data_IF_406219680647
#
_entry.id   IF_406219680647
#
_cell.length_a   1.000
_cell.length_b   1.000
_cell.length_c   1.000
_cell.angle_alpha   90.00
_cell.angle_beta   90.00
_cell.angle_gamma   90.00
#
_symmetry.space_group_name_H-M   'P 1'
#
loop_
_entity.id
_entity.type
_entity.pdbx_description
1 polymer ?
#
# COMPACT_ATOMS: atom_id res chain seq x y z
N UNK A 1 9.68 9.13 -7.77
CA UNK A 1 10.77 7.78 -6.48
C UNK A 1 10.32 6.65 -7.66
N UNK A 2 10.93 6.06 -8.70
CA UNK A 2 10.13 4.86 -9.49
C UNK A 2 10.73 3.70 -9.12
N UNK A 3 9.79 3.08 -8.44
CA UNK A 3 10.43 1.73 -7.96
C UNK A 3 10.04 0.44 -8.80
N UNK A 4 10.61 0.11 -10.06
CA UNK A 4 10.04 -0.82 -10.89
C UNK A 4 10.43 -2.07 -10.62
N UNK A 5 10.73 -2.52 -8.97
CA UNK A 5 10.75 -3.65 -8.84
C UNK A 5 10.17 -3.38 -7.09
N UNK A 6 9.38 -4.34 -6.88
CA UNK A 6 9.15 -4.56 -5.43
C UNK A 6 9.31 -6.18 -4.73
N UNK A 7 9.85 -6.33 -3.62
CA UNK A 7 9.87 -7.51 -2.40
C UNK A 7 8.34 -8.00 -2.16
N UNK A 8 8.32 -9.13 -1.94
CA UNK A 8 7.08 -9.54 -1.57
C UNK A 8 7.15 -9.75 -0.55
N UNK A 9 6.94 -9.92 0.77
CA UNK A 9 7.17 -10.87 1.70
C UNK A 9 6.08 -11.08 2.21
N UNK A 10 5.86 -11.97 3.16
CA UNK A 10 5.06 -12.91 3.96
C UNK A 10 5.54 -13.59 5.38
N UNK A 11 5.12 -12.88 6.16
CA UNK A 11 5.63 -13.11 7.87
C UNK A 11 7.25 -13.12 7.70
N UNK A 12 8.26 -12.22 7.40
CA UNK A 12 9.80 -12.56 6.85
C UNK A 12 10.01 -13.55 6.05
N UNK A 13 9.49 -13.92 4.95
CA UNK A 13 9.67 -14.60 4.43
C UNK A 13 9.80 -13.99 2.75
N UNK A 14 10.68 -13.56 2.12
CA UNK A 14 10.61 -13.81 0.67
C UNK A 14 9.77 -14.48 0.12
N UNK A 15 8.77 -14.01 -0.64
CA UNK A 15 7.60 -14.72 -1.90
C UNK A 15 7.71 -14.57 -2.96
N UNK A 16 8.51 -13.54 -3.09
CA UNK A 16 9.11 -13.44 -4.84
C UNK A 16 9.66 -11.73 -5.01
N UNK A 17 9.69 -11.54 -6.43
CA UNK A 17 9.78 -10.24 -6.99
C UNK A 17 8.46 -9.63 -7.54
N UNK A 18 7.91 -8.63 -7.06
CA UNK A 18 7.41 -8.30 -8.32
C UNK A 18 7.66 -6.66 -9.27
N UNK A 19 7.60 -6.59 -10.52
CA UNK A 19 8.05 -5.40 -11.15
C UNK A 19 6.95 -4.92 -12.04
N UNK A 20 7.25 -3.83 -12.63
CA UNK A 20 6.31 -3.17 -13.85
C UNK A 20 6.94 -2.93 -14.95
N UNK A 21 6.33 -3.56 -16.38
CA UNK A 21 6.53 -3.30 -17.20
C UNK A 21 6.04 -1.85 -17.87
N UNK A 22 6.64 -0.64 -18.12
CA UNK A 22 6.00 0.29 -18.59
C UNK A 22 5.77 0.20 -20.21
N UNK A 23 6.38 -1.00 -20.72
CA UNK A 23 6.61 -1.23 -22.43
C UNK A 23 4.89 -1.61 -22.62
N UNK A 24 4.84 -2.31 -21.40
CA UNK A 24 3.41 -3.82 -21.68
C UNK A 24 2.46 -3.28 -20.70
N UNK A 25 2.68 -2.03 -20.15
CA UNK A 25 1.68 -1.46 -19.20
C UNK A 25 0.87 -2.83 -18.23
N UNK A 26 1.87 -3.21 -17.66
CA UNK A 26 1.66 -5.08 -16.80
C UNK A 26 2.72 -5.17 -15.68
N UNK A 27 2.09 -5.68 -14.40
CA UNK A 27 3.10 -6.40 -13.95
C UNK A 27 3.50 -7.87 -13.83
N UNK A 28 4.77 -7.89 -13.45
CA UNK A 28 5.37 -9.61 -14.16
C UNK A 28 5.92 -9.55 -12.25
N UNK A 29 5.30 -11.03 -11.99
CA UNK A 29 5.74 -11.76 -11.01
C UNK A 29 6.30 -12.90 -10.89
N UNK A 30 7.28 -12.83 -10.35
CA UNK A 30 8.12 -14.38 -10.01
C UNK A 30 8.37 -14.79 -8.30
N UNK A 31 8.19 -15.87 -7.86
CA UNK A 31 8.29 -16.36 -7.23
C UNK A 31 9.55 -16.49 -6.77
N UNK A 32 10.24 -16.49 -5.25
CA UNK A 32 11.44 -16.58 -4.72
C UNK A 32 11.88 -18.36 -4.69
N UNK A 33 13.24 -19.06 -4.92
CA UNK A 33 13.25 -20.26 -5.31
C UNK A 33 13.05 -20.63 -3.75
N UNK A 34 13.51 -20.13 -2.59
CA UNK A 34 13.90 -20.76 -1.31
C UNK A 34 12.66 -20.33 -1.09
N UNK A 35 11.16 -19.65 -1.07
CA UNK A 35 9.91 -19.43 -0.95
C UNK A 35 9.33 -20.85 -1.45
N UNK A 36 9.58 -21.13 -2.63
CA UNK A 36 8.70 -22.44 -3.01
C UNK A 36 9.33 -23.64 -1.97
N UNK A 37 10.34 -23.64 -1.66
CA UNK A 37 10.37 -25.02 -0.39
C UNK A 37 9.73 -24.67 0.77
N UNK A 38 9.19 -23.85 1.09
CA UNK A 38 7.89 -24.06 1.94
C UNK A 38 6.54 -24.56 1.48
N UNK A 39 6.57 -24.82 0.14
CA UNK A 39 5.24 -25.78 -0.24
C UNK A 39 3.98 -24.70 -0.14
N UNK A 40 3.85 -23.28 0.46
CA UNK A 40 2.75 -22.50 0.75
C UNK A 40 2.37 -22.29 -0.56
N UNK A 41 1.28 -22.53 -1.28
CA UNK A 41 0.80 -22.58 -2.32
C UNK A 41 -0.14 -21.24 -2.31
N UNK A 42 0.05 -19.77 -2.32
CA UNK A 42 -0.65 -18.71 -1.74
C UNK A 42 -1.49 -17.93 -2.72
N UNK A 43 -1.46 -18.29 -3.60
CA UNK A 43 -2.07 -18.43 -5.00
C UNK A 43 -2.78 -18.81 -5.97
N UNK A 44 -2.94 -20.21 -5.56
CA UNK A 44 -2.95 -21.86 -6.19
C UNK A 44 -3.63 -21.59 -8.00
N UNK A 45 -5.09 -20.56 -7.95
CA UNK A 45 -5.60 -20.42 -8.78
C UNK A 45 -4.85 -19.55 -10.00
N UNK A 46 -4.19 -18.53 -9.75
CA UNK A 46 -3.33 -17.17 -10.24
C UNK A 46 -2.45 -17.56 -10.46
N UNK A 47 -1.60 -17.62 -9.55
CA UNK A 47 -0.24 -18.21 -9.55
C UNK A 47 0.12 -19.28 -8.69
N UNK A 48 0.34 -20.68 -9.22
CA UNK A 48 0.00 -21.90 -8.74
C UNK A 48 1.44 -21.68 -8.48
N UNK A 49 2.13 -22.76 -7.54
CA UNK A 49 3.46 -22.68 -7.08
C UNK A 49 4.23 -23.48 -7.87
N UNK A 50 4.59 -23.48 -9.33
CA UNK A 50 4.62 -24.52 -10.00
C UNK A 50 6.53 -24.81 -11.06
N UNK A 51 6.96 -23.83 -10.33
CA UNK A 51 8.03 -23.17 -10.83
C UNK A 51 8.83 -21.67 -10.47
N UNK A 52 10.23 -21.62 -10.03
CA UNK A 52 10.58 -20.40 -10.09
C UNK A 52 10.99 -19.65 -11.13
N UNK A 53 11.13 -20.47 -12.03
CA UNK A 53 11.32 -19.97 -13.71
C UNK A 53 10.75 -19.28 -13.92
N UNK A 54 9.34 -19.59 -13.66
CA UNK A 54 8.08 -18.71 -14.47
C UNK A 54 7.90 -17.39 -14.07
N UNK A 55 7.79 -16.54 -15.06
CA UNK A 55 7.30 -14.84 -14.79
C UNK A 55 6.06 -14.99 -15.42
N UNK A 56 5.01 -14.60 -14.42
CA UNK A 56 3.50 -14.62 -14.66
C UNK A 56 3.54 -12.83 -15.42
N UNK A 57 2.62 -12.60 -16.04
CA UNK A 57 2.37 -11.56 -16.12
C UNK A 57 0.90 -11.04 -16.40
N UNK A 58 0.72 -9.63 -15.68
CA UNK A 58 -0.73 -9.44 -15.23
C UNK A 58 -1.07 -7.69 -16.07
N UNK A 59 -1.67 -8.16 -16.86
CA UNK A 59 -1.77 -7.01 -17.87
C UNK A 59 -2.62 -5.86 -17.39
N UNK A 60 -2.55 -4.49 -17.58
CA UNK A 60 -3.34 -3.56 -17.23
C UNK A 60 -4.47 -3.40 -18.37
N UNK A 61 -5.22 -4.02 -18.85
CA UNK A 61 -6.77 -4.09 -19.58
C UNK A 61 -8.05 -4.61 -19.52
N UNK A 62 -8.63 -4.39 -19.93
CA UNK A 62 -10.38 -3.99 -19.50
C UNK A 62 -10.76 -4.43 -17.95
N UNK A 63 -11.44 -5.49 -17.60
CA UNK A 63 -11.81 -5.17 -16.16
C UNK A 63 -11.15 -5.69 -15.41
N UNK A 64 -10.01 -6.08 -15.60
CA UNK A 64 -8.61 -6.03 -14.78
C UNK A 64 -8.03 -5.05 -14.34
N UNK A 65 -7.89 -3.46 -15.03
CA UNK A 65 -7.44 -2.57 -14.58
C UNK A 65 -8.27 -2.26 -13.77
N UNK A 66 -9.82 -2.09 -13.57
CA UNK A 66 -10.85 -1.46 -12.44
C UNK A 66 -10.51 -2.09 -11.59
N UNK A 67 -10.14 -3.67 -11.16
CA UNK A 67 -10.25 -4.35 -9.74
C UNK A 67 -9.15 -4.89 -9.25
N UNK A 68 -7.73 -4.56 -10.47
CA UNK A 68 -6.39 -5.13 -10.04
C UNK A 68 -5.26 -4.27 -9.53
N UNK A 69 -5.55 -3.18 -10.52
CA UNK A 69 -4.68 -1.98 -11.32
C UNK A 69 -3.43 -2.68 -11.62
N UNK A 70 -3.80 -3.97 -12.75
CA UNK A 70 -2.72 -4.21 -13.37
C UNK A 70 -1.13 -5.38 -12.56
N UNK A 71 -1.99 -5.67 -11.17
CA UNK A 71 -1.36 -6.41 -10.58
C UNK A 71 -2.11 -7.75 -10.26
N UNK A 72 -0.96 -9.01 -9.60
CA UNK A 72 -1.32 -10.06 -9.12
C UNK A 72 -2.63 -9.98 -8.12
N UNK A 73 -3.72 -10.84 -8.60
CA UNK A 73 -5.03 -10.73 -7.78
C UNK A 73 -4.84 -10.66 -6.18
N UNK A 74 -3.83 -11.85 -5.74
CA UNK A 74 -3.45 -12.03 -4.23
C UNK A 74 -2.44 -10.32 -3.27
N UNK A 75 -1.81 -9.61 -4.42
CA UNK A 75 -1.16 -8.56 -4.02
C UNK A 75 -2.17 -7.35 -4.37
N UNK A 76 -3.17 -7.54 -5.11
CA UNK A 76 -3.77 -6.05 -5.55
C UNK A 76 -5.13 -5.90 -4.43
N UNK A 77 -5.33 -6.93 -3.34
CA UNK A 77 -6.47 -6.68 -1.63
C UNK A 77 -5.10 -5.27 -0.98
N UNK A 78 -3.74 -5.69 -1.34
CA UNK A 78 -3.07 -4.58 -0.49
C UNK A 78 -3.12 -3.08 -0.81
N UNK A 79 -3.38 -2.43 -1.90
CA UNK A 79 -4.06 -1.67 -2.23
C UNK A 79 -4.66 -0.84 -1.50
N UNK A 80 -4.45 0.42 -1.35
CA UNK A 80 -5.56 1.54 -1.08
C UNK A 80 -6.69 1.40 -1.62
N UNK A 81 -7.53 0.72 -0.59
CA UNK A 81 -9.28 1.09 -1.01
C UNK A 81 -9.71 2.82 -1.85
N UNK A 82 -11.05 3.15 -1.68
CA UNK A 82 -11.48 4.90 -2.15
C UNK A 82 -10.62 5.73 -1.17
N UNK A 83 -11.16 5.19 -0.04
CA UNK A 83 -10.41 6.62 1.11
C UNK A 83 -9.62 6.48 0.90
N UNK A 84 -8.25 5.22 1.01
CA UNK A 84 -7.06 5.17 1.34
C UNK A 84 -6.33 6.03 -0.50
N UNK A 85 -6.98 5.53 -1.29
CA UNK A 85 -6.82 6.62 -2.34
C UNK A 85 -6.70 7.73 -2.50
N UNK A 86 -7.80 8.71 -1.30
CA UNK A 86 -8.08 9.89 -1.22
C UNK A 86 -6.88 10.64 -0.69
N UNK A 87 -6.39 10.11 0.37
CA UNK A 87 -5.57 10.44 1.55
C UNK A 87 -4.08 10.14 0.77
N UNK A 88 -3.85 9.32 -0.15
CA UNK A 88 -2.86 9.01 -1.08
C UNK A 88 -2.00 10.52 -1.79
N UNK A 89 -3.43 10.33 -2.73
CA UNK A 89 -3.39 11.02 -3.07
C UNK A 89 -2.63 12.57 -2.84
N UNK A 90 -3.85 13.59 -1.55
CA UNK A 90 -3.57 14.62 -0.93
C UNK A 90 -1.52 14.58 -0.23
N UNK A 91 -1.90 13.32 -0.01
CA UNK A 91 0.10 13.39 0.44
C UNK A 91 1.04 13.25 -0.34
N UNK A 92 0.65 12.70 -1.93
CA UNK A 92 1.31 13.12 -2.72
C UNK A 92 1.52 14.90 -3.17
N UNK A 93 0.49 15.19 -3.03
CA UNK A 93 0.26 16.54 -3.55
C UNK A 93 0.94 17.43 -2.41
N UNK A 94 0.83 17.36 -1.10
CA UNK A 94 1.94 17.75 -0.08
C UNK A 94 3.25 17.97 0.05
N UNK A 95 3.62 16.47 -0.49
CA UNK A 95 4.85 16.16 -1.08
C UNK A 95 5.27 16.69 -2.14
N UNK A 96 4.75 17.11 -3.23
CA UNK A 96 5.30 17.66 -4.47
C UNK A 96 5.24 16.48 -5.63
N UNK A 97 4.85 15.31 -5.31
CA UNK A 97 5.13 13.71 -6.04
C UNK A 97 3.73 14.09 -7.13
N UNK A 98 4.02 13.73 -8.48
CA UNK A 98 3.12 14.01 -9.34
C UNK A 98 2.70 12.43 -9.45
N UNK A 99 1.30 12.41 -8.95
CA UNK A 99 0.81 10.95 -8.87
C UNK A 99 0.42 10.59 -9.83
N UNK A 100 0.32 10.98 -11.48
CA UNK A 100 0.39 10.02 -12.94
C UNK A 100 1.98 9.35 -12.90
N UNK A 101 2.77 9.83 -12.60
CA UNK A 101 4.39 9.16 -12.49
C UNK A 101 4.64 7.64 -11.84
N UNK A 102 3.22 7.49 -10.77
CA UNK A 102 3.50 6.36 -9.84
C UNK A 102 2.95 5.60 -10.59
N UNK A 103 3.39 4.19 -10.26
CA UNK A 103 2.54 3.08 -11.02
C UNK A 103 1.88 2.06 -9.88
N UNK A 104 1.13 1.39 -10.23
CA UNK A 104 0.71 0.13 -9.12
C UNK A 104 1.76 -0.52 -8.50
N UNK A 105 2.70 -1.08 -9.07
CA UNK A 105 4.12 -1.27 -7.89
C UNK A 105 4.78 -0.33 -7.00
N UNK A 106 4.68 0.77 -7.68
CA UNK A 106 5.70 2.17 -7.23
C UNK A 106 4.58 2.30 -5.81
N UNK A 107 3.35 1.67 -6.36
CA UNK A 107 2.65 1.86 -4.80
C UNK A 107 2.48 0.90 -3.62
N UNK A 108 2.88 0.06 -3.83
CA UNK A 108 3.05 -0.77 -3.10
C UNK A 108 4.12 -0.74 -1.82
N UNK A 109 5.67 0.22 -3.06
CA UNK A 109 6.38 0.34 -1.54
C UNK A 109 6.02 1.71 -0.75
N UNK A 110 5.05 2.62 -1.30
CA UNK A 110 4.89 3.56 -0.68
C UNK A 110 3.98 2.72 0.93
N UNK A 111 3.17 1.69 0.42
CA UNK A 111 2.59 1.20 1.51
C UNK A 111 3.65 0.38 2.60
N UNK A 112 3.82 -0.75 1.90
CA UNK A 112 5.39 -0.97 2.66
C UNK A 112 4.80 -2.24 3.63
N UNK A 113 4.79 -2.08 4.90
CA UNK A 113 4.63 -3.37 5.89
C UNK A 113 3.38 -2.89 6.31
N UNK A 114 2.31 -2.14 6.23
CA UNK A 114 1.28 -1.54 6.45
C UNK A 114 -0.36 -2.04 5.82
N UNK A 115 0.15 -2.71 4.67
CA UNK A 115 -0.70 -3.35 3.58
C UNK A 115 -2.31 -4.03 4.57
N UNK A 116 -3.12 -4.47 4.36
CA UNK A 116 -4.18 -4.75 5.07
C UNK A 116 -3.71 -6.38 4.67
N UNK A 117 -3.56 -7.54 5.48
CA UNK A 117 -3.13 -8.61 5.43
C UNK A 117 -2.25 -8.94 6.00
N UNK A 118 -1.24 -9.93 5.20
CA UNK A 118 -0.08 -10.56 5.36
C UNK A 118 0.89 -10.17 4.63
N UNK A 119 0.67 -9.92 3.41
CA UNK A 119 1.79 -9.07 2.49
C UNK A 119 2.82 -8.04 3.07
N UNK A 120 3.75 -7.80 2.43
CA UNK A 120 4.68 -6.61 3.08
C UNK A 120 5.63 -6.42 1.63
N UNK A 121 5.75 -5.10 1.81
CA UNK A 121 6.71 -4.73 0.54
C UNK A 121 7.61 -4.10 0.70
N UNK A 122 8.71 -4.52 0.04
CA UNK A 122 10.30 -2.96 0.01
C UNK A 122 10.71 -3.61 -1.69
N UNK A 123 11.62 -1.74 -1.74
CA UNK A 123 11.67 -1.10 -0.60
C UNK A 123 10.05 -0.55 -0.10
N UNK A 124 10.50 0.26 0.99
CA UNK A 124 9.31 0.53 1.90
C UNK A 124 9.37 2.49 1.86
N UNK A 125 9.00 3.49 1.09
CA UNK A 125 9.19 4.82 0.77
C UNK A 125 9.06 5.40 2.33
N UNK A 126 8.00 4.64 2.77
CA UNK A 126 7.86 5.55 4.41
C UNK A 126 8.48 4.82 5.46
N UNK A 127 8.79 5.17 5.94
CA UNK A 127 9.58 4.53 7.23
C UNK A 127 8.77 4.19 8.42
N UNK A 128 8.45 3.23 9.26
CA UNK A 128 7.63 3.05 10.47
C UNK A 128 8.48 3.71 11.56
N UNK A 129 8.13 5.16 11.98
CA UNK A 129 8.51 5.44 13.04
C UNK A 129 7.65 4.77 14.48
N UNK A 130 8.23 4.09 15.22
CA UNK A 130 7.41 3.47 15.76
C UNK A 130 6.71 4.16 17.42
N UNK A 131 7.61 5.21 17.22
CA UNK A 131 6.82 6.17 18.64
C UNK A 131 5.93 7.50 18.34
N UNK A 132 5.59 7.19 17.06
CA UNK A 132 4.60 9.00 16.82
C UNK A 132 3.61 8.87 17.92
N UNK A 133 3.15 9.49 18.54
CA UNK A 133 1.83 9.57 19.46
C UNK A 133 0.87 10.39 18.48
N UNK A 134 -0.05 9.57 18.28
CA UNK A 134 -1.12 10.13 17.11
C UNK A 134 -2.22 10.70 18.32
N UNK A 135 -2.24 12.50 17.86
CA UNK A 135 -3.48 13.23 18.56
C UNK A 135 -5.01 12.61 17.78
N UNK A 136 -5.45 11.28 18.00
CA UNK A 136 -6.98 11.39 17.45
C UNK A 136 -7.80 12.29 16.77
N UNK A 137 -7.73 13.32 17.79
CA UNK A 137 -8.92 14.66 17.24
C UNK A 137 -8.12 15.84 16.72
N UNK A 138 -7.12 15.61 16.13
CA UNK A 138 -6.22 15.90 14.77
C UNK A 138 -6.68 15.56 13.57
N UNK A 139 -6.39 14.00 13.46
CA UNK A 139 -6.30 12.96 12.72
C UNK A 139 -7.85 13.20 12.35
N UNK A 140 -9.28 12.89 12.90
CA UNK A 140 -10.23 13.62 12.30
C UNK A 140 -11.00 14.59 11.92
N UNK A 141 -10.24 15.60 12.55
CA UNK A 141 -10.53 16.98 12.01
C UNK A 141 -9.70 17.10 10.39
N UNK A 142 -8.72 16.67 10.26
CA UNK A 142 -8.17 16.76 8.76
C UNK A 142 -8.72 15.58 7.92
N UNK A 143 -9.25 14.18 8.54
CA UNK A 143 -9.82 13.25 7.71
C UNK A 143 -11.31 14.14 7.11
N UNK A 144 -11.93 14.31 8.17
CA UNK A 144 -13.29 15.18 7.81
C UNK A 144 -13.28 15.97 6.34
N UNK A 145 -11.87 17.32 7.20
CA UNK A 145 -11.73 18.09 6.29
C UNK A 145 -11.55 17.48 4.98
N UNK A 146 -10.62 16.48 4.56
CA UNK A 146 -10.65 15.55 3.15
C UNK A 146 -11.35 15.14 2.59
N UNK A 147 -12.74 14.71 3.57
CA UNK A 147 -13.43 14.09 3.33
C UNK A 147 -14.56 14.86 2.52
N UNK A 148 -15.22 15.83 3.15
CA UNK A 148 -16.47 16.55 2.76
C UNK A 148 -15.84 18.05 1.57
N UNK A 149 -14.51 18.44 2.08
CA UNK A 149 -13.69 18.98 0.52
C UNK A 149 -12.70 18.36 -0.38
N UNK A 150 -13.14 17.16 -1.18
CA UNK A 150 -12.72 16.41 -1.64
C UNK A 150 -11.49 17.16 -3.10
N UNK A 151 -11.91 18.16 -3.49
CA UNK A 151 -11.01 18.95 -3.85
C UNK A 151 -10.13 20.09 -3.58
N UNK A 152 -10.17 20.87 -2.63
CA UNK A 152 -9.95 22.10 -2.35
C UNK A 152 -9.17 22.59 -0.84
N UNK A 153 -8.91 21.42 -0.47
CA UNK A 153 -8.41 20.87 0.87
C UNK A 153 -6.76 21.51 0.42
N UNK A 154 -6.13 22.89 0.95
CA UNK A 154 -5.08 23.16 0.82
C UNK A 154 -4.34 22.67 2.33
N UNK A 155 -3.27 22.24 2.15
CA UNK A 155 -2.89 21.25 3.07
C UNK A 155 -1.60 21.82 3.23
N UNK A 156 -1.74 23.07 4.42
CA UNK A 156 -0.11 23.34 5.13
C UNK A 156 0.77 22.82 5.79
N UNK A 157 2.15 23.46 5.93
CA UNK A 157 3.28 22.59 6.28
C UNK A 157 2.79 22.32 7.99
N UNK A 158 1.64 22.76 8.49
CA UNK A 158 1.25 22.52 9.56
C UNK A 158 0.64 21.20 10.02
N UNK A 159 -0.06 20.53 8.77
CA UNK A 159 -1.23 19.26 8.57
C UNK A 159 0.13 18.67 8.33
N UNK A 160 1.12 18.80 7.61
CA UNK A 160 1.83 17.40 6.78
C UNK A 160 2.30 16.87 7.80
N UNK A 161 2.46 16.56 9.06
CA UNK A 161 2.50 15.58 9.92
C UNK A 161 1.60 15.17 9.97
N UNK A 162 0.37 15.33 10.06
CA UNK A 162 -0.99 15.09 10.40
C UNK A 162 -1.61 14.10 9.46
N UNK A 163 -1.06 14.68 7.90
CA UNK A 163 -1.31 14.05 7.05
C UNK A 163 -0.66 12.80 6.49
N UNK A 164 0.67 12.49 6.95
CA UNK A 164 1.72 11.60 7.04
C UNK A 164 1.09 10.53 8.32
N UNK A 165 0.87 10.73 9.14
CA UNK A 165 -0.31 10.05 10.17
C UNK A 165 -1.70 9.38 9.97
N UNK A 166 -1.91 10.30 9.10
CA UNK A 166 -3.25 9.39 8.64
C UNK A 166 -3.33 9.21 7.28
N UNK A 167 -2.54 8.87 6.47
CA UNK A 167 -1.56 8.28 5.23
C UNK A 167 -1.61 7.04 5.70
N UNK A 168 -0.32 6.81 6.92
CA UNK A 168 0.04 5.73 8.09
C UNK A 168 -1.14 4.49 8.34
N UNK A 169 -2.17 5.56 9.08
CA UNK A 169 -3.32 4.92 9.52
C UNK A 169 -4.83 4.68 8.73
N UNK A 170 -4.99 5.38 7.90
CA UNK A 170 -5.70 5.55 6.67
C UNK A 170 -5.85 4.41 5.64
N UNK A 171 -4.72 3.98 4.85
CA UNK A 171 -4.72 3.77 3.95
C UNK A 171 -5.09 2.39 3.42
N UNK A 172 -5.37 1.50 4.54
CA UNK A 172 -5.55 0.16 4.38
C UNK A 172 -6.71 -0.25 5.28
N UNK A 173 -8.10 0.41 5.48
CA UNK A 173 -8.85 0.27 6.27
C UNK A 173 -9.82 0.01 5.22
N UNK A 174 -10.73 -0.28 4.25
CA UNK A 174 -11.23 -0.92 3.51
C UNK A 174 -12.55 0.42 3.19
N UNK A 175 -13.10 0.71 2.21
CA UNK A 175 -14.47 1.48 1.63
C UNK A 175 -14.12 3.01 1.67
N UNK A 176 -15.03 3.97 1.53
CA UNK A 176 -15.53 4.92 1.30
C UNK A 176 -15.43 5.99 2.35
N UNK A 177 -15.95 5.49 3.27
CA UNK A 177 -15.77 7.00 4.44
C UNK A 177 -14.22 6.76 5.02
N UNK A 178 -14.17 7.82 5.85
CA UNK A 178 -12.65 8.09 6.71
C UNK A 178 -12.85 6.94 7.87
N UNK A 179 -11.67 6.54 8.22
CA UNK A 179 -11.42 5.42 8.88
C UNK A 179 -10.03 5.37 9.24
N UNK A 180 -9.38 4.41 10.30
CA UNK A 180 -8.07 4.41 10.64
C UNK A 180 -7.36 3.13 11.63
N UNK A 181 -6.65 2.50 11.01
CA UNK A 181 -6.11 1.07 11.89
C UNK A 181 -5.07 1.66 12.77
N UNK A 182 -5.49 1.46 14.21
CA UNK A 182 -4.47 1.80 15.23
C UNK A 182 -4.38 0.75 15.66
N UNK A 183 -3.47 0.92 16.69
CA UNK A 183 -2.78 0.08 17.65
C UNK A 183 -3.18 0.69 18.93
N UNK A 184 -3.58 -0.22 20.22
CA UNK A 184 -3.64 0.29 21.56
C UNK A 184 -2.49 -0.38 22.51
N UNK A 185 -1.84 0.62 23.55
CA UNK A 185 -1.36 -0.48 24.30
C UNK A 185 -2.12 0.22 25.62
N UNK A 186 -3.06 -1.00 25.67
CA UNK A 186 -4.38 -1.80 26.74
C UNK A 186 -3.42 -0.56 28.34
N UNK A 187 -2.52 -0.74 28.66
CA UNK A 187 -1.57 -1.02 29.74
C UNK A 187 -1.46 0.85 30.08
N UNK A 188 -0.94 1.37 28.83
CA UNK A 188 -0.53 2.62 28.61
C UNK A 188 -1.44 3.86 28.29
N UNK A 189 -2.62 3.01 27.12
CA UNK A 189 -3.18 4.11 26.43
C UNK A 189 -2.72 4.84 25.59
N UNK A 190 -1.61 4.43 25.55
CA UNK A 190 -0.96 4.99 24.63
C UNK A 190 -1.55 4.35 23.04
N UNK A 191 -1.88 5.32 21.80
CA UNK A 191 -2.19 5.01 20.65
C UNK A 191 -1.30 5.17 19.34
N UNK A 192 -1.02 3.89 18.27
CA UNK A 192 0.19 4.32 17.65
C UNK A 192 -0.57 3.71 16.14
N UNK A 193 0.08 3.91 15.21
CA UNK A 193 -0.53 3.27 13.94
C UNK A 193 -0.11 2.01 13.89
N UNK A 194 -0.80 0.85 13.44
CA UNK A 194 -0.81 -0.29 13.34
C UNK A 194 0.99 -0.63 13.45
N UNK A 195 1.42 -1.54 13.30
CA UNK A 195 2.84 -2.06 13.77
C UNK A 195 3.07 -2.53 12.75
#
# INVERSE_FOLDING_TARGET
MKDNVVQVNLWDKNVGLLSWDDKRSCSVFQFDKDFMQYGWNIAPLVAPLDSVYVQRTFPMSGNREKLYAGLPEFIADSLPDHWGNVVFQKWMEANHLQSKMVNSVDRLSFIGKRAMGALEFQPAHIQEDASVNIELASLYELANKIFLDRQDVNIDMSNSLILENLYKVGTSAGGQRPKAIIGMDERTGTISPKF
#
